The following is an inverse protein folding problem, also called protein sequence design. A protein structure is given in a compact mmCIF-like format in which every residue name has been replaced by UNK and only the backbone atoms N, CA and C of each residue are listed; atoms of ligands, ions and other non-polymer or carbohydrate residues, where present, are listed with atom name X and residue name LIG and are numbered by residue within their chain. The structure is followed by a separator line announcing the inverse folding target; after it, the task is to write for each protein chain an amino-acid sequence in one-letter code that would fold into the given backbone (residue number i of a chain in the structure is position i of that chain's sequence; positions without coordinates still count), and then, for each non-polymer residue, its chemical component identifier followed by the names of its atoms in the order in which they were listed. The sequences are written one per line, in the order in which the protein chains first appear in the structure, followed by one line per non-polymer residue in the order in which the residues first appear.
data_IF_895365792096
#
_entry.id   IF_895365792096
#
_cell.length_a   1.000
_cell.length_b   1.000
_cell.length_c   1.000
_cell.angle_alpha   90.00
_cell.angle_beta   90.00
_cell.angle_gamma   90.00
#
_symmetry.space_group_name_H-M   'P 1'
#
loop_
_entity.id
_entity.type
_entity.pdbx_description
1 polymer ?
#
# COMPACT_ATOMS: atom_id res chain seq x y z
N UNK A 1 -8.09 -6.00 9.54
CA UNK A 1 -7.01 -5.73 8.50
C UNK A 1 -6.45 -4.83 7.55
N UNK A 2 -5.07 -4.42 7.99
CA UNK A 2 -4.85 -3.37 7.27
C UNK A 2 -4.46 -3.20 5.47
N UNK A 3 -5.71 -2.50 5.71
CA UNK A 3 -5.42 -2.13 3.90
C UNK A 3 -4.22 -2.17 3.32
N UNK A 4 -2.88 -1.79 4.28
CA UNK A 4 -1.71 -1.57 3.41
C UNK A 4 -1.20 -3.01 3.38
N UNK A 5 -1.86 -3.88 4.41
CA UNK A 5 -1.01 -5.42 4.29
C UNK A 5 -1.87 -6.28 2.89
N UNK A 6 -3.08 -5.51 2.67
CA UNK A 6 -3.95 -6.11 1.72
C UNK A 6 -3.16 -5.88 0.16
N UNK A 7 -2.80 -4.74 0.20
CA UNK A 7 -2.11 -4.22 -1.00
C UNK A 7 -0.85 -4.72 -0.89
N UNK A 8 0.13 -5.54 0.03
CA UNK A 8 1.59 -5.87 0.01
C UNK A 8 1.39 -6.91 -0.11
N UNK A 9 0.02 -7.71 -0.03
CA UNK A 9 0.03 -8.90 -0.80
C UNK A 9 -0.67 -9.23 -2.10
N UNK A 10 -0.93 -8.17 -2.07
CA UNK A 10 -1.59 -8.25 -3.96
C UNK A 10 -0.01 -8.61 -4.85
N UNK A 11 0.47 -7.66 -3.86
CA UNK A 11 1.82 -7.32 -4.89
C UNK A 11 2.90 -8.60 -4.48
N UNK A 12 2.94 -9.11 -3.51
CA UNK A 12 3.65 -10.46 -3.85
C UNK A 12 2.55 -11.57 -4.33
N UNK A 13 1.83 -11.59 -4.67
CA UNK A 13 1.13 -12.45 -5.24
C UNK A 13 1.61 -12.14 -6.91
N UNK A 14 1.49 -10.87 -7.44
CA UNK A 14 2.06 -10.71 -9.08
C UNK A 14 3.50 -11.05 -8.96
N UNK A 15 3.99 -10.64 -7.57
CA UNK A 15 5.42 -11.31 -8.22
C UNK A 15 5.60 -12.77 -7.97
N UNK A 16 5.08 -13.16 -7.53
CA UNK A 16 4.72 -15.10 -7.49
C UNK A 16 4.32 -15.82 -8.91
N UNK A 17 3.70 -15.06 -9.43
CA UNK A 17 2.99 -15.28 -10.96
C UNK A 17 4.21 -15.07 -11.71
N UNK A 18 4.63 -13.71 -11.94
CA UNK A 18 5.77 -13.15 -12.99
C UNK A 18 6.88 -14.11 -12.82
N UNK A 19 6.88 -15.05 -11.25
CA UNK A 19 8.26 -15.94 -11.46
C UNK A 19 7.93 -17.14 -12.18
N UNK A 20 6.79 -17.61 -12.52
CA UNK A 20 5.95 -18.70 -12.85
C UNK A 20 5.85 -18.39 -14.34
N UNK A 21 5.72 -17.75 -15.09
CA UNK A 21 5.58 -17.25 -16.34
C UNK A 21 6.98 -17.00 -17.18
N UNK A 22 7.06 -18.07 -18.07
CA UNK A 22 7.96 -17.98 -19.16
C UNK A 22 7.76 -16.54 -20.47
N UNK A 23 6.73 -15.99 -20.44
CA UNK A 23 6.48 -14.48 -21.33
C UNK A 23 6.80 -13.32 -20.54
N UNK A 24 8.05 -13.11 -21.48
CA UNK A 24 8.54 -11.96 -20.82
C UNK A 24 7.71 -10.52 -20.45
N UNK A 25 6.56 -10.80 -21.52
CA UNK A 25 6.27 -9.51 -21.74
C UNK A 25 5.01 -9.13 -20.07
N UNK A 26 4.01 -10.90 -20.28
CA UNK A 26 3.44 -10.65 -18.74
C UNK A 26 4.38 -10.62 -17.77
N UNK A 27 5.51 -11.08 -17.67
CA UNK A 27 6.68 -10.79 -16.72
C UNK A 27 6.33 -9.43 -16.47
N UNK A 28 6.68 -8.77 -17.14
CA UNK A 28 7.03 -7.55 -17.03
C UNK A 28 5.80 -6.31 -16.89
N UNK A 29 4.13 -7.38 -17.22
CA UNK A 29 3.13 -6.38 -16.76
C UNK A 29 2.78 -6.85 -15.00
N UNK A 30 3.39 -8.16 -15.10
CA UNK A 30 2.68 -8.58 -13.76
C UNK A 30 4.07 -7.54 -12.35
N UNK A 31 4.97 -7.49 -13.08
CA UNK A 31 5.86 -6.65 -12.19
C UNK A 31 5.47 -5.49 -12.16
N UNK A 32 5.41 -4.75 -13.15
CA UNK A 32 4.70 -3.32 -13.32
C UNK A 32 3.28 -3.19 -12.12
N UNK A 33 2.74 -4.33 -12.26
CA UNK A 33 1.44 -3.94 -10.98
C UNK A 33 1.94 -4.30 -9.77
N UNK A 34 2.72 -5.06 -9.59
CA UNK A 34 3.11 -5.18 -8.17
C UNK A 34 3.92 -4.09 -7.42
N UNK A 35 4.55 -3.26 -8.51
CA UNK A 35 5.14 -1.74 -7.91
C UNK A 35 3.76 -1.18 -8.09
N UNK A 36 2.74 -1.07 -8.50
CA UNK A 36 1.42 -0.07 -8.49
C UNK A 36 0.93 -0.35 -7.40
N UNK A 37 0.74 -1.45 -6.74
CA UNK A 37 0.45 -2.12 -5.56
C UNK A 37 1.46 -1.46 -4.27
N UNK A 38 2.55 -1.48 -4.39
CA UNK A 38 3.25 -1.22 -3.46
C UNK A 38 3.32 0.48 -3.20
N UNK A 39 2.85 1.16 -4.23
CA UNK A 39 2.87 2.10 -4.15
C UNK A 39 1.25 2.74 -3.55
N UNK A 40 0.53 1.90 -3.68
CA UNK A 40 -0.70 1.92 -3.21
C UNK A 40 -0.97 2.15 -1.57
N UNK A 41 -0.08 0.75 -1.18
CA UNK A 41 -0.12 0.52 0.20
C UNK A 41 0.76 1.56 0.67
N UNK A 42 1.37 1.95 0.08
CA UNK A 42 2.64 3.22 0.77
C UNK A 42 1.23 4.71 1.21
N UNK A 43 0.45 5.18 -0.07
CA UNK A 43 -0.39 6.04 -0.53
C UNK A 43 -1.35 5.86 1.11
N UNK A 44 -1.73 4.38 1.39
CA UNK A 44 -2.60 4.45 2.74
C UNK A 44 -1.74 4.43 3.70
N UNK A 45 -0.60 4.06 3.64
CA UNK A 45 -0.28 4.07 5.18
C UNK A 45 0.47 5.51 5.49
N UNK A 46 0.46 6.76 4.54
CA UNK A 46 1.20 7.67 4.67
C UNK A 46 -0.32 8.67 5.10
N UNK A 47 -1.33 8.74 4.74
CA UNK A 47 -3.06 8.65 4.70
C UNK A 47 -3.35 8.54 5.99
N UNK A 48 -2.98 7.49 6.47
CA UNK A 48 -3.27 6.73 8.07
C UNK A 48 -2.21 7.42 8.80
N UNK A 49 -1.03 7.94 8.59
CA UNK A 49 -0.42 8.74 9.45
C UNK A 49 -0.71 10.01 9.46
N UNK A 50 -1.06 10.77 8.00
CA UNK A 50 -1.59 12.13 8.14
C UNK A 50 -2.91 12.50 9.29
N UNK A 51 -4.04 11.43 9.00
CA UNK A 51 -5.12 11.31 9.72
C UNK A 51 -5.29 10.90 10.97
N UNK A 52 -3.93 10.38 11.58
CA UNK A 52 -3.35 10.28 13.21
C UNK A 52 -2.87 11.98 13.56
N UNK A 53 -2.26 12.39 12.87
CA UNK A 53 -1.31 13.92 13.25
C UNK A 53 -2.57 14.77 13.45
N UNK A 54 -3.51 14.69 12.53
CA UNK A 54 -4.61 15.26 12.32
C UNK A 54 -5.71 15.49 14.01
N UNK A 55 -5.63 14.26 14.18
CA UNK A 55 -6.57 13.69 14.82
C UNK A 55 -5.97 13.76 16.71
N UNK A 56 -4.52 13.90 16.54
CA UNK A 56 -3.84 14.52 17.81
C UNK A 56 -3.96 16.01 18.17
N UNK A 57 -3.67 16.68 16.56
CA UNK A 57 -4.26 18.25 17.47
C UNK A 57 -5.65 18.68 17.70
N UNK A 58 -6.77 18.00 17.74
CA UNK A 58 -7.96 18.31 18.46
C UNK A 58 -8.22 18.04 20.00
N UNK A 59 -7.21 18.03 20.83
CA UNK A 59 -7.19 18.23 22.27
C UNK A 59 -6.15 18.96 22.55
N UNK A 60 -5.87 20.45 22.73
CA UNK A 60 -6.22 20.97 23.97
C UNK A 60 -7.55 22.05 24.20
N UNK A 61 -8.48 21.49 24.48
CA UNK A 61 -9.40 23.25 25.38
C UNK A 61 -10.08 22.41 26.70
N UNK A 62 -8.65 22.50 27.55
CA UNK A 62 -9.07 23.26 29.14
C UNK A 62 -8.89 24.40 28.77
N UNK A 63 -10.27 24.88 28.98
CA UNK A 63 -10.42 26.40 29.92
C UNK A 63 -11.78 27.01 29.70
N UNK A 64 -12.31 26.55 30.65
CA UNK A 64 -13.86 27.79 31.16
C UNK A 64 -14.44 26.69 32.52
#
# INVERSE_FOLDING_TARGET
MDKANEYRECAAQCIRLANKTDDVRDKALLIAMAERWHDLADRVKWSAIRKGALNSQERPTYLN
#
